data_IF_758529309775
#
_entry.id   IF_758529309775
#
_cell.length_a   1.000
_cell.length_b   1.000
_cell.length_c   1.000
_cell.angle_alpha   90.00
_cell.angle_beta   90.00
_cell.angle_gamma   90.00
#
_symmetry.space_group_name_H-M   'P 1'
#
loop_
_entity.id
_entity.type
_entity.pdbx_description
1 polymer ?
#
# COMPACT_ATOMS: atom_id res chain seq x y z
N UNK A 1 61.36 -19.66 8.08
CA UNK A 1 61.00 -18.74 6.72
C UNK A 1 59.98 -19.16 5.82
N UNK A 2 59.01 -18.61 5.30
CA UNK A 2 59.08 -16.99 5.49
C UNK A 2 57.31 -17.23 4.37
N UNK A 3 55.94 -16.51 5.03
CA UNK A 3 55.15 -15.68 4.52
C UNK A 3 54.45 -16.87 2.98
N UNK A 4 53.16 -17.32 3.03
CA UNK A 4 51.49 -15.80 3.38
C UNK A 4 51.61 -15.96 2.01
N UNK A 5 50.59 -16.22 1.28
CA UNK A 5 49.53 -15.23 0.34
C UNK A 5 48.81 -16.15 -0.57
N UNK A 6 47.45 -16.02 -0.15
CA UNK A 6 46.14 -15.89 -0.99
C UNK A 6 45.61 -16.86 -2.06
N UNK A 7 44.37 -17.48 -2.37
CA UNK A 7 43.52 -17.23 -2.95
C UNK A 7 42.19 -17.98 -2.58
N UNK A 8 41.16 -16.98 -2.55
CA UNK A 8 40.11 -17.65 -2.94
C UNK A 8 39.88 -18.36 -3.87
N UNK A 9 38.45 -19.10 -3.69
CA UNK A 9 37.82 -20.00 -5.41
C UNK A 9 37.18 -21.12 -4.89
N UNK A 10 35.89 -21.22 -4.72
CA UNK A 10 35.17 -22.40 -4.61
C UNK A 10 34.14 -22.31 -5.79
N UNK A 11 34.23 -23.20 -6.62
CA UNK A 11 33.25 -23.15 -7.79
C UNK A 11 34.33 -25.08 -8.27
N UNK A 12 33.58 -25.85 -8.86
CA UNK A 12 32.39 -25.88 -9.28
C UNK A 12 31.88 -27.18 -9.38
N UNK A 13 30.76 -27.35 -8.75
CA UNK A 13 29.70 -28.50 -10.20
C UNK A 13 28.30 -28.04 -10.66
N UNK A 14 27.97 -28.19 -11.64
CA UNK A 14 27.16 -27.36 -12.72
C UNK A 14 25.54 -27.75 -12.48
N UNK A 15 24.93 -26.84 -12.69
CA UNK A 15 23.75 -26.45 -13.54
C UNK A 15 22.66 -27.74 -13.54
N UNK A 16 21.30 -27.27 -12.91
CA UNK A 16 20.36 -28.07 -13.37
C UNK A 16 19.21 -27.66 -12.67
N UNK A 17 18.89 -26.20 -13.78
CA UNK A 17 17.33 -25.23 -13.56
C UNK A 17 16.57 -25.91 -14.49
N UNK A 18 15.70 -25.89 -14.07
CA UNK A 18 14.57 -26.50 -14.87
C UNK A 18 13.35 -26.47 -13.99
N UNK A 19 12.77 -25.43 -13.34
CA UNK A 19 11.42 -25.02 -12.80
C UNK A 19 10.84 -25.00 -14.39
N UNK A 20 9.81 -25.95 -14.49
CA UNK A 20 9.19 -25.60 -15.50
C UNK A 20 7.49 -24.60 -15.53
N UNK A 21 8.22 -23.66 -16.32
CA UNK A 21 6.50 -22.53 -16.52
C UNK A 21 5.89 -23.00 -17.11
N UNK A 22 4.40 -23.18 -16.57
CA UNK A 22 3.54 -23.72 -17.26
C UNK A 22 2.17 -22.20 -17.33
N UNK A 23 2.74 -21.59 -19.09
CA UNK A 23 2.13 -21.07 -19.02
C UNK A 23 0.70 -21.79 -19.49
N UNK A 24 -0.56 -21.03 -19.10
CA UNK A 24 -1.81 -21.52 -20.04
C UNK A 24 -2.76 -19.99 -20.41
N UNK A 25 -2.62 -20.21 -22.23
CA UNK A 25 -3.00 -19.23 -23.03
C UNK A 25 -4.78 -19.41 -22.74
N UNK A 26 -5.38 -18.34 -22.52
CA UNK A 26 -6.73 -18.39 -22.70
C UNK A 26 -7.40 -16.99 -23.48
N UNK A 27 -7.41 -16.61 -24.57
CA UNK A 27 -7.82 -15.63 -25.21
C UNK A 27 -9.24 -15.51 -25.33
N UNK A 28 -9.82 -15.00 -24.68
CA UNK A 28 -11.31 -14.96 -25.37
C UNK A 28 -11.58 -13.58 -26.19
N UNK A 29 -11.67 -13.76 -27.35
CA UNK A 29 -12.22 -12.58 -28.28
C UNK A 29 -13.64 -12.54 -28.08
N UNK A 30 -14.27 -11.13 -28.08
CA UNK A 30 -15.53 -11.21 -27.71
C UNK A 30 -16.07 -10.06 -28.81
N UNK A 31 -15.55 -9.60 -30.05
CA UNK A 31 -16.15 -8.31 -30.89
C UNK A 31 -17.52 -8.20 -30.54
N UNK A 32 -17.86 -7.01 -29.71
CA UNK A 32 -19.10 -6.61 -30.31
C UNK A 32 -18.83 -4.99 -31.04
N UNK A 33 -19.94 -5.67 -31.96
CA UNK A 33 -20.27 -4.50 -33.61
C UNK A 33 -20.25 -3.05 -32.87
N UNK A 34 -19.53 -2.02 -33.68
CA UNK A 34 -19.62 -0.83 -33.70
C UNK A 34 -21.16 -0.22 -34.18
N UNK A 35 -21.99 0.18 -33.39
CA UNK A 35 -22.98 1.35 -34.24
C UNK A 35 -22.18 2.47 -33.47
N UNK A 36 -21.86 3.41 -34.76
CA UNK A 36 -21.56 4.89 -34.51
C UNK A 36 -23.08 5.42 -34.76
N UNK A 37 -23.61 6.35 -33.81
CA UNK A 37 -24.34 7.71 -33.98
C UNK A 37 -23.60 8.67 -33.03
N UNK A 38 -23.57 9.78 -33.78
CA UNK A 38 -22.99 11.04 -33.48
C UNK A 38 -23.26 11.94 -34.53
N UNK A 39 -23.86 13.38 -34.58
CA UNK A 39 -23.62 13.96 -33.04
C UNK A 39 -25.07 15.27 -33.29
N UNK A 40 -25.33 15.94 -31.99
CA UNK A 40 -25.98 17.25 -31.95
C UNK A 40 -25.71 17.78 -30.72
N UNK A 41 -25.33 18.78 -30.26
CA UNK A 41 -25.66 19.54 -29.21
C UNK A 41 -25.05 19.43 -27.74
N UNK A 42 -24.42 20.87 -27.08
CA UNK A 42 -23.95 21.58 -26.65
C UNK A 42 -25.25 21.68 -25.32
N UNK A 43 -24.40 20.86 -23.98
CA UNK A 43 -25.55 21.79 -22.55
C UNK A 43 -24.10 21.33 -21.69
N UNK A 44 -23.45 22.36 -21.59
CA UNK A 44 -22.68 22.43 -20.09
C UNK A 44 -23.69 23.35 -19.09
N UNK A 45 -24.15 22.63 -18.26
CA UNK A 45 -24.44 22.85 -16.70
C UNK A 45 -23.11 23.29 -15.49
N UNK A 46 -23.34 24.34 -15.50
CA UNK A 46 -22.28 24.69 -14.35
C UNK A 46 -22.62 23.81 -12.90
N UNK A 47 -22.15 24.28 -11.70
CA UNK A 47 -22.66 23.63 -10.68
C UNK A 47 -22.28 22.48 -9.68
N UNK A 48 -20.93 22.42 -8.88
CA UNK A 48 -20.77 22.21 -7.67
C UNK A 48 -21.38 20.37 -7.47
N UNK A 49 -20.24 19.72 -7.64
CA UNK A 49 -19.98 18.40 -6.51
C UNK A 49 -19.25 18.94 -5.57
N UNK A 50 -19.81 19.88 -4.61
CA UNK A 50 -19.63 19.86 -3.29
C UNK A 50 -19.92 18.40 -2.97
N UNK A 51 -19.04 17.70 -3.06
CA UNK A 51 -19.50 16.13 -1.78
C UNK A 51 -19.68 16.16 -0.55
N UNK A 52 -20.97 16.61 -0.29
CA UNK A 52 -21.62 16.88 1.24
C UNK A 52 -20.91 15.86 1.90
N UNK A 53 -20.58 16.59 3.24
CA UNK A 53 -21.04 15.98 4.58
C UNK A 53 -21.59 15.18 4.70
N UNK A 54 -21.29 13.73 4.44
CA UNK A 54 -21.88 12.48 5.07
C UNK A 54 -20.96 12.54 6.27
N UNK A 55 -21.13 13.23 7.79
CA UNK A 55 -20.71 12.72 8.50
C UNK A 55 -21.96 11.33 8.88
N UNK A 56 -22.22 10.18 8.26
CA UNK A 56 -22.21 8.94 8.78
C UNK A 56 -20.99 8.77 9.81
N UNK A 57 -21.66 9.15 11.01
CA UNK A 57 -20.23 8.60 12.09
C UNK A 57 -19.90 7.45 11.73
N UNK A 58 -18.78 6.93 11.36
CA UNK A 58 -18.09 5.56 11.20
C UNK A 58 -18.56 4.05 11.41
N UNK A 59 -19.27 4.12 12.59
CA UNK A 59 -19.40 3.26 13.51
C UNK A 59 -19.17 4.22 14.88
N UNK A 60 -19.13 3.39 15.57
CA UNK A 60 -18.08 3.95 17.03
C UNK A 60 -16.65 3.38 16.71
N UNK A 61 -15.85 4.97 16.37
CA UNK A 61 -14.12 4.65 16.65
C UNK A 61 -13.96 4.54 17.87
N UNK A 62 -12.95 3.82 18.04
CA UNK A 62 -11.77 3.86 19.48
C UNK A 62 -11.36 5.08 19.33
N UNK A 63 -10.52 5.59 20.41
CA UNK A 63 -9.66 7.19 20.74
C UNK A 63 -8.61 6.97 19.42
N UNK A 64 -7.85 5.75 19.80
CA UNK A 64 -6.80 5.22 18.95
C UNK A 64 -7.00 5.74 17.31
N UNK A 65 -8.30 4.84 16.70
CA UNK A 65 -8.53 5.25 15.13
C UNK A 65 -8.67 6.54 14.94
N UNK A 66 -9.36 7.75 16.08
CA UNK A 66 -9.56 9.13 15.80
C UNK A 66 -7.90 9.51 15.55
N UNK A 67 -7.39 9.30 16.72
CA UNK A 67 -5.90 9.74 16.47
C UNK A 67 -5.23 9.34 14.93
N UNK A 68 -5.30 8.07 14.76
CA UNK A 68 -4.61 7.86 13.86
C UNK A 68 -5.06 8.50 12.31
N UNK A 69 -6.38 8.40 12.48
CA UNK A 69 -7.10 9.02 10.97
C UNK A 69 -6.99 10.53 10.84
N UNK A 70 -6.91 11.18 11.84
CA UNK A 70 -6.67 12.71 12.48
C UNK A 70 -5.01 12.81 11.40
N UNK A 71 -3.74 12.26 12.12
CA UNK A 71 -2.69 12.24 12.00
C UNK A 71 -2.56 11.89 10.28
N UNK A 72 -3.31 10.92 10.10
CA UNK A 72 -2.52 10.47 8.57
C UNK A 72 -3.57 10.92 7.44
N UNK A 73 -3.87 12.34 7.51
CA UNK A 73 -5.38 12.88 6.63
C UNK A 73 -6.33 11.64 6.49
N UNK A 74 -7.17 11.40 6.83
CA UNK A 74 -7.65 10.02 6.74
C UNK A 74 -9.27 10.14 7.23
N UNK A 75 -9.13 11.47 8.47
CA UNK A 75 -10.62 11.67 9.16
C UNK A 75 -11.85 12.00 8.49
N UNK A 76 -11.32 12.71 7.20
CA UNK A 76 -12.47 13.39 6.24
C UNK A 76 -12.55 12.44 4.83
N UNK A 77 -12.14 11.44 4.97
CA UNK A 77 -12.32 10.30 3.72
C UNK A 77 -13.86 9.60 4.34
N UNK A 78 -13.82 8.67 2.97
CA UNK A 78 -15.02 7.92 3.62
C UNK A 78 -15.11 6.99 4.28
N UNK A 79 -15.67 6.60 4.90
CA UNK A 79 -16.23 5.49 6.10
C UNK A 79 -15.32 4.35 5.69
N UNK A 80 -15.49 3.39 4.72
CA UNK A 80 -14.58 2.42 3.71
C UNK A 80 -13.56 2.45 3.55
N UNK A 81 -12.88 4.22 3.49
CA UNK A 81 -11.53 4.46 2.75
C UNK A 81 -10.60 4.27 4.12
N UNK A 82 -11.46 5.18 5.24
CA UNK A 82 -11.04 4.93 6.61
C UNK A 82 -10.92 3.40 7.26
N UNK A 83 -12.35 2.45 7.32
CA UNK A 83 -11.88 1.18 7.76
C UNK A 83 -10.51 0.60 7.32
N UNK A 84 -10.44 1.36 5.52
CA UNK A 84 -9.10 0.19 5.07
C UNK A 84 -7.71 0.78 5.26
N UNK A 85 -7.52 2.16 5.91
CA UNK A 85 -6.48 2.67 5.99
C UNK A 85 -6.29 2.32 7.40
N UNK A 86 -7.34 2.12 8.49
CA UNK A 86 -7.09 1.24 9.89
C UNK A 86 -6.84 0.10 9.71
N UNK A 87 -7.50 -0.57 8.71
CA UNK A 87 -6.59 -2.35 8.61
C UNK A 87 -5.37 -2.52 8.23
N UNK A 88 -5.09 -1.76 7.03
CA UNK A 88 -3.87 -1.45 6.54
C UNK A 88 -3.00 -1.26 7.95
N UNK A 89 -3.09 0.36 8.63
CA UNK A 89 -2.23 0.61 9.61
C UNK A 89 -1.56 -0.62 11.05
N UNK A 90 -2.64 -1.31 11.15
CA UNK A 90 -2.76 -2.32 12.06
C UNK A 90 -2.32 -3.69 11.95
N UNK A 91 -2.07 -3.63 10.40
CA UNK A 91 -1.07 -5.11 9.52
C UNK A 91 0.21 -4.93 9.88
N UNK A 92 0.58 -3.13 9.45
CA UNK A 92 2.25 -2.90 9.20
C UNK A 92 2.48 -2.82 10.42
N UNK A 93 2.07 -2.41 11.71
CA UNK A 93 2.19 -2.65 13.35
C UNK A 93 1.87 -4.27 13.34
N UNK A 94 1.89 -5.26 12.74
CA UNK A 94 1.50 -6.39 13.41
C UNK A 94 3.19 -7.16 12.55
N UNK A 95 3.39 -6.41 11.80
CA UNK A 95 5.13 -6.49 10.63
C UNK A 95 5.92 -6.07 11.20
N UNK A 96 6.02 -4.99 12.02
CA UNK A 96 6.84 -4.08 12.99
C UNK A 96 7.13 -5.24 14.27
N UNK A 97 6.26 -6.03 14.65
CA UNK A 97 5.64 -7.06 15.63
C UNK A 97 6.83 -7.74 15.57
N UNK A 98 6.77 -8.72 14.35
CA UNK A 98 7.42 -9.43 13.59
C UNK A 98 8.77 -9.21 13.10
N UNK A 99 8.99 -7.82 12.84
CA UNK A 99 10.36 -7.98 11.85
C UNK A 99 11.46 -7.36 12.84
N UNK A 100 10.55 -6.47 13.71
CA UNK A 100 11.23 -4.92 14.59
C UNK A 100 11.01 -3.61 14.15
N UNK A 101 10.96 -3.48 15.09
CA UNK A 101 10.68 -1.76 14.85
C UNK A 101 11.84 -0.70 14.69
N UNK A 102 12.72 -1.23 13.96
CA UNK A 102 14.19 -0.36 13.29
C UNK A 102 13.72 0.73 12.49
N UNK A 103 14.30 1.87 12.68
CA UNK A 103 14.45 2.76 11.30
C UNK A 103 14.04 2.26 9.93
N UNK A 104 14.99 1.34 9.28
CA UNK A 104 15.54 0.31 8.43
C UNK A 104 14.33 -0.18 7.69
N UNK A 105 13.00 -0.69 8.90
CA UNK A 105 12.34 -1.74 8.45
C UNK A 105 11.00 -0.31 8.55
N UNK A 106 10.89 0.76 9.14
CA UNK A 106 10.17 1.56 8.92
C UNK A 106 10.02 1.99 7.38
N UNK A 107 11.59 2.56 7.20
CA UNK A 107 11.44 2.89 5.64
C UNK A 107 11.44 2.14 4.55
N UNK A 108 11.51 0.42 4.84
CA UNK A 108 11.65 -0.46 4.06
C UNK A 108 9.17 -0.62 3.85
N UNK A 109 8.97 -0.28 4.95
CA UNK A 109 7.36 -0.44 5.12
C UNK A 109 7.05 0.61 4.12
N UNK A 110 7.24 2.32 4.66
CA UNK A 110 7.02 3.14 3.89
C UNK A 110 7.24 2.95 2.04
N UNK A 111 8.37 2.83 1.88
CA UNK A 111 8.34 2.52 0.67
C UNK A 111 8.03 1.27 0.20
N UNK A 112 7.57 0.25 0.38
CA UNK A 112 6.38 -0.61 0.12
C UNK A 112 5.31 0.10 -0.33
N UNK A 113 4.44 0.86 0.19
CA UNK A 113 3.01 1.42 0.52
C UNK A 113 3.02 2.80 -0.71
N UNK A 114 4.05 3.01 -1.09
CA UNK A 114 4.17 4.76 -1.56
C UNK A 114 3.27 4.73 -2.79
N UNK A 115 3.33 3.47 -3.74
CA UNK A 115 2.66 3.47 -5.00
C UNK A 115 0.65 3.30 -4.81
N UNK A 116 0.10 2.76 -3.15
CA UNK A 116 -0.75 3.12 -2.69
C UNK A 116 -1.24 4.40 -1.78
N UNK A 117 -0.12 4.59 -1.05
CA UNK A 117 -0.55 5.88 -0.06
C UNK A 117 0.20 7.26 -0.89
N UNK A 118 -0.71 8.10 -0.63
CA UNK A 118 0.43 9.65 -1.14
C UNK A 118 0.72 10.10 -0.17
N UNK A 119 1.04 9.64 1.35
CA UNK A 119 1.81 9.94 2.14
C UNK A 119 2.32 8.74 3.23
N UNK A 120 2.67 8.11 2.52
CA UNK A 120 3.41 6.62 2.77
C UNK A 120 4.08 6.76 4.64
N UNK A 121 5.09 7.71 4.65
CA UNK A 121 5.74 8.31 5.95
C UNK A 121 4.63 9.05 7.05
N UNK A 122 4.01 9.21 6.71
CA UNK A 122 2.99 10.53 7.50
C UNK A 122 2.34 9.26 7.98
N UNK A 123 1.72 8.12 7.27
CA UNK A 123 0.58 6.92 6.81
C UNK A 123 1.52 6.38 8.35
N UNK A 124 2.77 5.65 7.79
CA UNK A 124 3.17 5.14 8.92
C UNK A 124 3.47 5.73 10.31
N UNK A 125 4.10 6.78 10.57
CA UNK A 125 4.09 7.50 11.75
C UNK A 125 2.79 7.76 12.45
N UNK A 126 1.89 8.04 11.36
CA UNK A 126 0.22 8.71 12.57
C UNK A 126 0.16 6.85 13.39
N UNK A 127 0.47 5.77 12.44
CA UNK A 127 0.46 4.29 12.69
C UNK A 127 1.00 3.65 13.76
N UNK A 128 2.10 3.72 13.83
CA UNK A 128 2.93 3.65 15.09
C UNK A 128 2.47 4.26 16.33
N UNK A 129 2.48 5.67 16.36
CA UNK A 129 1.96 6.30 17.51
C UNK A 129 0.79 5.93 17.57
N UNK A 130 -0.44 5.55 16.94
CA UNK A 130 -1.48 4.72 17.59
C UNK A 130 -2.29 3.57 17.48
N UNK A 131 -0.99 2.59 17.27
CA UNK A 131 -1.57 1.18 17.63
C UNK A 131 -0.17 0.80 18.29
N UNK A 132 0.94 1.05 17.52
CA UNK A 132 2.25 -0.07 18.34
C UNK A 132 3.51 1.12 18.87
N UNK A 133 3.53 2.25 20.01
CA UNK A 133 4.16 3.32 20.51
C UNK A 133 4.86 2.59 20.70
N UNK A 134 5.16 1.32 21.59
CA UNK A 134 6.90 0.62 21.61
C UNK A 134 7.31 0.55 20.26
N UNK A 135 7.34 0.79 18.77
CA UNK A 135 8.45 0.87 17.53
C UNK A 135 8.59 2.38 17.58
N UNK A 136 7.56 3.39 18.20
CA UNK A 136 8.40 5.24 18.11
C UNK A 136 9.89 4.95 18.13
N UNK A 137 10.45 6.01 17.16
CA UNK A 137 11.79 6.35 17.08
C UNK A 137 12.65 7.45 17.67
#
# INVERSE_FOLDING_TARGET
MVYMIHYYFTEEHPMRIARIFSTMLAVGATAAALSATAPAAIAAPSTGSAGGSSSSDCGGRSAADRVFLRESDFDEKSCSVQDSAIRLALSECRWLDTHGGSASNQIELAESTRDTLDYPYTFLDAAITAYCPHHSL
#
